data_IF_374936687786
#
_entry.id   IF_374936687786
#
_cell.length_a   1.000
_cell.length_b   1.000
_cell.length_c   1.000
_cell.angle_alpha   90.00
_cell.angle_beta   90.00
_cell.angle_gamma   90.00
#
_symmetry.space_group_name_H-M   'P 1'
#
loop_
_entity.id
_entity.type
_entity.pdbx_description
1 polymer ?
#
# COMPACT_ATOMS: atom_id res chain seq x y z
N UNK A 1 -23.39 -23.01 35.44
CA UNK A 1 -23.28 -23.39 36.85
C UNK A 1 -22.27 -21.99 37.22
N UNK A 2 -22.80 -21.07 37.90
CA UNK A 2 -22.22 -20.71 39.09
C UNK A 2 -21.02 -19.64 38.83
N UNK A 3 -20.61 -18.69 39.62
CA UNK A 3 -21.61 -17.25 40.34
C UNK A 3 -20.33 -16.28 40.02
N UNK A 4 -20.94 -15.03 40.39
CA UNK A 4 -21.47 -14.02 40.54
C UNK A 4 -20.03 -13.40 41.86
N UNK A 5 -19.82 -12.34 41.69
CA UNK A 5 -19.28 -11.42 42.55
C UNK A 5 -19.14 -9.74 42.11
N UNK A 6 -19.91 -8.89 42.81
CA UNK A 6 -20.58 -7.84 42.23
C UNK A 6 -19.23 -6.95 43.37
N UNK A 7 -18.56 -5.62 43.91
CA UNK A 7 -18.20 -5.11 44.41
C UNK A 7 -19.03 -3.97 44.50
N UNK A 8 -19.94 -2.69 45.00
CA UNK A 8 -19.66 -1.62 45.37
C UNK A 8 -19.16 -0.89 46.41
N UNK A 9 -18.57 0.42 45.94
CA UNK A 9 -17.59 0.78 47.31
C UNK A 9 -18.22 2.61 47.16
N UNK A 10 -19.07 2.92 47.37
CA UNK A 10 -19.67 4.21 47.71
C UNK A 10 -18.84 4.99 49.02
N UNK A 11 -18.48 5.93 48.77
CA UNK A 11 -18.17 7.18 49.69
C UNK A 11 -18.24 8.34 49.49
N UNK A 12 -19.26 9.34 50.23
CA UNK A 12 -19.89 10.16 50.87
C UNK A 12 -18.90 11.82 50.52
N UNK A 13 -19.39 12.61 50.53
CA UNK A 13 -19.34 14.19 51.26
C UNK A 13 -18.40 14.48 52.48
N UNK A 14 -17.77 15.70 52.61
CA UNK A 14 -17.43 16.52 53.41
C UNK A 14 -17.76 17.90 52.82
N UNK A 15 -18.46 18.55 52.74
CA UNK A 15 -18.43 20.26 53.05
C UNK A 15 -17.94 21.00 54.17
N UNK A 16 -17.10 21.94 54.31
CA UNK A 16 -17.02 23.09 54.99
C UNK A 16 -17.03 24.27 54.58
N UNK A 17 -17.33 24.98 54.82
CA UNK A 17 -17.48 26.91 54.46
C UNK A 17 -16.84 27.38 55.65
N UNK A 18 -16.51 28.61 55.01
CA UNK A 18 -16.34 29.66 55.86
C UNK A 18 -16.33 31.16 55.04
N UNK A 19 -17.63 31.39 55.71
CA UNK A 19 -17.44 33.16 55.32
C UNK A 19 -16.74 34.24 56.41
N UNK A 20 -16.31 35.10 56.28
CA UNK A 20 -15.46 36.28 56.50
C UNK A 20 -15.97 37.62 55.94
N UNK A 21 -16.02 38.51 56.79
CA UNK A 21 -16.80 40.03 56.16
C UNK A 21 -15.75 40.86 55.52
N UNK A 22 -16.30 41.59 54.98
CA UNK A 22 -15.80 43.35 54.46
C UNK A 22 -16.15 43.91 55.40
N UNK A 23 -15.23 44.82 55.69
CA UNK A 23 -15.49 46.39 55.48
C UNK A 23 -14.82 47.50 54.97
N UNK A 24 -15.60 48.26 54.07
CA UNK A 24 -15.68 49.45 53.57
C UNK A 24 -14.91 50.63 54.24
N UNK A 25 -14.02 51.28 53.01
CA UNK A 25 -13.60 52.11 53.62
C UNK A 25 -12.55 53.40 52.00
N UNK A 26 -13.91 54.49 52.06
CA UNK A 26 -13.22 55.35 50.64
C UNK A 26 -12.40 55.73 50.42
N UNK A 27 -11.83 56.45 49.44
CA UNK A 27 -10.89 57.78 49.58
C UNK A 27 -11.01 57.62 47.72
N UNK A 28 -11.86 58.67 47.52
CA UNK A 28 -11.73 59.64 46.31
C UNK A 28 -10.12 60.29 45.97
N UNK A 29 -9.67 59.57 45.11
CA UNK A 29 -8.86 60.82 44.66
C UNK A 29 -8.72 60.72 42.70
N UNK A 30 -9.42 61.37 41.81
CA UNK A 30 -8.71 62.15 40.60
C UNK A 30 -7.95 61.34 39.78
N UNK A 31 -8.68 61.22 38.59
CA UNK A 31 -7.92 61.25 37.19
C UNK A 31 -6.59 61.43 37.08
N UNK A 32 -5.82 60.68 36.49
CA UNK A 32 -5.03 61.06 35.25
C UNK A 32 -4.96 59.78 34.13
N UNK A 33 -6.07 59.93 32.92
CA UNK A 33 -5.58 59.37 31.96
C UNK A 33 -4.12 59.46 30.91
N UNK A 34 -3.63 58.55 31.54
CA UNK A 34 -1.81 58.30 30.64
C UNK A 34 -2.20 57.25 29.86
N UNK A 35 -2.52 57.86 28.31
CA UNK A 35 -2.55 56.98 27.39
C UNK A 35 -0.96 56.71 27.18
N UNK A 36 -0.90 55.55 27.72
CA UNK A 36 0.76 54.89 26.87
C UNK A 36 0.33 53.81 25.47
N UNK A 37 0.09 54.80 25.16
CA UNK A 37 0.72 54.28 23.90
C UNK A 37 2.23 53.69 23.78
N UNK A 38 2.35 52.73 24.14
CA UNK A 38 3.85 51.88 23.94
C UNK A 38 4.28 51.77 22.52
N UNK A 39 4.83 52.58 21.77
CA UNK A 39 5.05 52.44 20.21
C UNK A 39 5.88 51.32 19.73
N UNK A 40 5.34 50.14 19.65
CA UNK A 40 5.95 49.34 19.02
C UNK A 40 7.68 49.97 17.56
N UNK A 41 8.42 50.83 17.87
CA UNK A 41 9.02 51.30 17.21
C UNK A 41 10.66 50.05 16.85
N UNK A 42 10.30 49.10 17.81
CA UNK A 42 12.02 48.12 17.66
C UNK A 42 12.19 47.29 16.38
N UNK A 43 10.21 46.95 15.28
CA UNK A 43 10.95 46.08 14.93
C UNK A 43 10.79 46.55 13.38
N UNK A 44 10.68 47.79 12.85
CA UNK A 44 10.89 48.32 11.56
C UNK A 44 12.47 48.61 10.46
N UNK A 45 12.18 48.48 9.90
CA UNK A 45 13.62 48.86 8.96
C UNK A 45 12.77 49.43 7.55
N UNK A 46 13.72 50.63 7.22
CA UNK A 46 13.31 51.22 5.91
C UNK A 46 14.80 51.25 5.36
N UNK A 47 14.54 50.57 3.77
CA UNK A 47 15.66 50.41 3.31
C UNK A 47 15.84 51.74 2.05
N UNK A 48 16.68 52.35 1.32
CA UNK A 48 16.77 52.70 0.27
C UNK A 48 16.33 52.23 -0.95
N UNK A 49 15.37 52.74 -1.87
CA UNK A 49 15.00 52.03 -3.06
C UNK A 49 16.08 51.69 -3.84
N UNK A 50 16.95 52.24 -4.18
CA UNK A 50 18.27 51.20 -4.83
C UNK A 50 18.69 50.25 -4.27
N UNK A 51 18.72 50.34 -3.19
CA UNK A 51 19.35 48.91 -1.96
C UNK A 51 18.19 47.94 -2.28
N UNK A 52 17.09 47.68 -2.44
CA UNK A 52 15.64 47.05 -2.86
C UNK A 52 15.84 46.75 -4.13
N UNK A 53 16.23 47.34 -5.59
CA UNK A 53 16.29 47.02 -6.77
C UNK A 53 17.89 46.74 -6.88
N UNK A 54 18.53 46.38 -5.87
CA UNK A 54 20.09 46.26 -6.33
C UNK A 54 20.23 45.07 -5.88
N UNK A 55 19.45 44.50 -4.31
CA UNK A 55 19.06 42.98 -4.51
C UNK A 55 17.91 42.15 -4.45
N UNK A 56 17.51 42.85 -5.56
CA UNK A 56 16.39 42.08 -6.15
C UNK A 56 14.91 41.90 -5.27
N UNK A 57 14.57 42.76 -4.02
CA UNK A 57 14.02 42.37 -2.80
C UNK A 57 12.37 42.67 -3.95
N UNK A 58 11.87 41.15 -3.62
CA UNK A 58 10.26 41.16 -3.91
C UNK A 58 9.25 40.91 -3.16
N UNK A 59 8.61 41.18 -3.37
CA UNK A 59 7.18 41.23 -2.32
C UNK A 59 5.77 40.61 -2.80
N UNK A 60 5.37 39.37 -2.10
CA UNK A 60 3.91 39.03 -2.93
C UNK A 60 2.87 39.22 -1.53
N UNK A 61 1.46 39.01 -1.95
CA UNK A 61 0.24 38.79 -0.68
C UNK A 61 0.37 37.85 -0.50
N UNK A 62 0.33 37.23 0.69
CA UNK A 62 0.16 36.60 1.54
C UNK A 62 -1.58 36.00 1.11
N UNK A 63 -1.62 34.92 0.38
CA UNK A 63 -2.77 34.44 -0.03
C UNK A 63 -3.42 33.09 0.35
N UNK A 64 -5.12 32.89 0.46
CA UNK A 64 -5.54 31.55 0.75
C UNK A 64 -5.50 30.69 -0.77
N UNK A 65 -4.63 29.65 -0.32
CA UNK A 65 -4.70 28.41 -1.02
C UNK A 65 -5.00 26.95 -0.93
N UNK A 66 -5.47 26.58 -1.68
CA UNK A 66 -5.58 25.09 -1.47
C UNK A 66 -4.10 24.53 -1.17
N UNK A 67 -3.91 24.68 0.16
CA UNK A 67 -2.30 23.57 0.36
C UNK A 67 -3.19 22.15 0.71
N UNK A 68 -3.14 21.18 -0.67
CA UNK A 68 -3.19 19.84 -0.44
C UNK A 68 -2.17 19.26 0.29
N UNK A 69 -1.79 19.26 1.53
CA UNK A 69 -0.53 18.73 1.64
C UNK A 69 -0.70 16.99 1.29
N UNK A 70 0.17 16.79 0.65
CA UNK A 70 0.48 15.44 0.22
C UNK A 70 1.19 14.79 1.50
N UNK A 71 0.27 13.74 1.84
CA UNK A 71 0.61 12.67 3.08
C UNK A 71 1.48 11.64 1.75
N UNK A 72 2.67 12.04 1.94
CA UNK A 72 3.67 10.81 1.20
C UNK A 72 4.29 9.63 1.83
N UNK A 73 3.97 8.63 1.26
CA UNK A 73 3.77 7.09 1.97
C UNK A 73 4.43 6.27 1.25
N UNK A 74 5.82 5.77 1.85
CA UNK A 74 6.68 5.05 1.51
C UNK A 74 6.19 3.44 1.06
N UNK A 75 6.36 3.05 -0.39
CA UNK A 75 5.25 2.08 -1.17
C UNK A 75 6.59 0.82 -1.49
N UNK A 76 5.95 0.10 -2.05
CA UNK A 76 7.18 -1.16 -3.18
C UNK A 76 6.18 -1.78 -3.80
N UNK A 77 6.28 -1.65 -5.00
CA UNK A 77 5.80 -2.22 -6.19
C UNK A 77 5.69 -4.16 -6.06
N UNK A 78 4.51 -4.57 -6.13
CA UNK A 78 4.14 -6.13 -5.77
C UNK A 78 3.39 -6.81 -7.10
N UNK A 79 3.84 -8.36 -6.80
CA UNK A 79 2.94 -8.66 -7.45
C UNK A 79 1.35 -9.24 -7.60
N UNK A 80 0.58 -9.09 -8.63
CA UNK A 80 -1.10 -8.86 -7.85
C UNK A 80 -0.84 -10.77 -7.81
N UNK A 81 -1.32 -11.01 -6.69
CA UNK A 81 -1.77 -12.29 -6.28
C UNK A 81 -2.91 -13.12 -6.92
N UNK A 82 -3.54 -12.32 -7.43
CA UNK A 82 -4.82 -12.80 -8.19
C UNK A 82 -4.33 -13.06 -9.60
N UNK A 83 -3.41 -12.39 -9.77
CA UNK A 83 -2.61 -12.76 -11.53
C UNK A 83 -1.39 -13.70 -11.15
N UNK A 84 -1.10 -14.22 -10.17
CA UNK A 84 0.14 -15.03 -10.14
C UNK A 84 -0.24 -16.41 -10.03
N UNK A 85 0.35 -17.41 -10.50
CA UNK A 85 0.04 -18.99 -10.51
C UNK A 85 1.79 -19.17 -9.68
N UNK A 86 1.90 -20.17 -8.74
CA UNK A 86 2.83 -21.14 -7.84
C UNK A 86 2.47 -22.17 -8.39
N UNK A 87 3.27 -23.26 -9.36
CA UNK A 87 3.15 -24.15 -10.01
C UNK A 87 4.03 -25.00 -9.34
N UNK A 88 3.39 -26.26 -8.66
CA UNK A 88 4.30 -27.63 -7.91
C UNK A 88 3.68 -28.54 -9.05
N UNK A 89 4.56 -29.82 -8.37
CA UNK A 89 4.51 -30.94 -9.15
C UNK A 89 2.86 -31.64 -8.11
N UNK A 90 2.14 -32.36 -8.61
CA UNK A 90 1.04 -32.60 -7.91
C UNK A 90 1.43 -34.29 -7.88
N UNK A 91 2.34 -34.68 -8.12
CA UNK A 91 3.01 -36.19 -7.55
C UNK A 91 4.52 -35.85 -7.75
N UNK A 92 4.85 -36.66 -6.96
CA UNK A 92 6.59 -36.90 -6.50
C UNK A 92 7.45 -37.35 -7.78
N UNK A 93 8.20 -36.73 -8.73
CA UNK A 93 9.32 -37.33 -9.58
C UNK A 93 10.06 -36.46 -9.63
N UNK A 94 10.92 -36.77 -10.76
CA UNK A 94 12.19 -36.00 -11.48
C UNK A 94 11.65 -35.17 -12.17
N UNK A 95 12.65 -33.89 -12.52
CA UNK A 95 12.00 -33.43 -13.54
C UNK A 95 13.14 -33.53 -14.71
N UNK A 96 12.77 -34.10 -16.08
CA UNK A 96 13.17 -34.63 -16.82
C UNK A 96 13.45 -33.64 -17.93
N UNK A 97 12.78 -32.45 -18.12
CA UNK A 97 12.90 -32.09 -19.10
C UNK A 97 12.29 -30.20 -18.51
N UNK A 98 12.81 -29.18 -18.53
CA UNK A 98 12.43 -27.80 -18.31
C UNK A 98 12.62 -26.89 -19.68
N UNK A 99 11.42 -26.44 -20.22
CA UNK A 99 11.31 -26.16 -21.40
C UNK A 99 11.11 -24.22 -21.42
N UNK A 100 11.29 -23.88 -19.98
CA UNK A 100 11.34 -22.24 -20.07
C UNK A 100 12.55 -21.79 -18.98
N UNK A 101 12.91 -20.66 -19.24
CA UNK A 101 13.87 -19.38 -18.13
C UNK A 101 13.21 -18.57 -17.64
N UNK A 102 13.70 -18.30 -16.41
CA UNK A 102 13.63 -17.02 -15.68
C UNK A 102 13.22 -15.62 -16.69
N UNK A 103 12.28 -15.41 -16.81
CA UNK A 103 12.09 -13.84 -17.15
C UNK A 103 11.14 -14.52 -18.82
N UNK A 104 10.83 -15.84 -19.49
CA UNK A 104 10.26 -16.36 -20.61
C UNK A 104 8.19 -15.93 -20.23
N UNK A 105 8.32 -15.30 -21.47
CA UNK A 105 6.51 -15.26 -21.47
C UNK A 105 5.60 -16.63 -21.91
N UNK A 106 4.92 -16.76 -21.40
CA UNK A 106 4.24 -18.34 -21.35
C UNK A 106 2.78 -17.77 -21.40
N UNK A 107 2.03 -18.53 -22.21
CA UNK A 107 0.60 -18.39 -22.23
C UNK A 107 -0.12 -19.53 -21.52
N UNK A 108 -1.17 -19.32 -21.15
CA UNK A 108 -1.88 -20.61 -20.49
C UNK A 108 -2.17 -21.91 -21.21
N UNK A 109 -1.73 -22.85 -19.98
CA UNK A 109 -1.56 -24.41 -20.42
C UNK A 109 -0.29 -24.69 -21.44
N UNK A 110 0.76 -23.51 -21.29
CA UNK A 110 1.91 -23.93 -21.87
C UNK A 110 2.78 -24.89 -21.13
N UNK A 111 3.91 -25.98 -21.59
CA UNK A 111 4.18 -26.78 -20.96
C UNK A 111 5.83 -26.22 -20.46
N UNK A 112 5.68 -25.58 -19.04
CA UNK A 112 6.53 -25.46 -18.61
C UNK A 112 7.90 -26.67 -18.37
N UNK A 113 7.65 -27.68 -18.06
CA UNK A 113 8.69 -28.75 -17.62
C UNK A 113 7.68 -30.07 -17.71
N UNK A 114 8.89 -31.04 -17.72
CA UNK A 114 7.95 -32.60 -17.77
C UNK A 114 8.59 -33.43 -16.71
N UNK A 115 7.69 -33.99 -15.91
CA UNK A 115 8.29 -34.76 -14.89
C UNK A 115 7.81 -36.00 -14.65
N UNK A 116 8.74 -36.75 -14.05
CA UNK A 116 8.57 -38.49 -14.46
C UNK A 116 8.58 -38.96 -12.93
N UNK A 117 7.20 -39.63 -13.00
CA UNK A 117 6.81 -40.06 -11.74
C UNK A 117 6.25 -41.20 -11.78
N UNK A 118 7.08 -42.04 -10.77
CA UNK A 118 6.96 -43.86 -10.82
C UNK A 118 5.69 -44.13 -10.42
N UNK A 119 5.02 -43.19 -9.42
CA UNK A 119 3.49 -43.35 -8.87
C UNK A 119 2.23 -43.22 -10.20
N UNK A 120 2.58 -42.28 -11.10
CA UNK A 120 1.73 -42.52 -12.34
C UNK A 120 2.05 -42.81 -13.26
N UNK A 121 3.37 -43.77 -13.25
CA UNK A 121 3.56 -44.75 -14.13
C UNK A 121 2.85 -46.34 -13.44
N UNK A 122 2.85 -46.67 -12.46
CA UNK A 122 2.38 -47.55 -11.90
C UNK A 122 0.46 -47.64 -11.88
N UNK A 123 -0.24 -46.33 -11.80
CA UNK A 123 -1.29 -46.08 -11.35
C UNK A 123 -1.77 -46.01 -13.27
N UNK A 124 -1.10 -45.80 -14.29
CA UNK A 124 -1.08 -45.84 -15.94
C UNK A 124 -0.83 -47.39 -15.89
N UNK A 125 -0.23 -48.15 -15.38
CA UNK A 125 -0.05 -49.14 -15.42
C UNK A 125 -1.07 -50.45 -15.20
N UNK A 126 -1.67 -49.94 -14.04
CA UNK A 126 -2.40 -50.64 -13.39
C UNK A 126 -4.26 -50.28 -13.92
N UNK A 127 -4.33 -49.09 -14.19
CA UNK A 127 -5.50 -49.14 -15.45
C UNK A 127 -5.22 -49.83 -16.90
N UNK A 128 -4.08 -49.60 -17.39
CA UNK A 128 -3.94 -50.67 -18.83
C UNK A 128 -4.54 -52.39 -18.17
N UNK A 129 -3.97 -52.79 -16.84
CA UNK A 129 -4.10 -54.09 -16.57
C UNK A 129 -5.50 -54.13 -16.24
N UNK A 130 -6.39 -53.22 -15.88
CA UNK A 130 -7.69 -53.62 -15.62
C UNK A 130 -8.80 -53.42 -17.00
N UNK A 131 -7.94 -52.96 -18.07
CA UNK A 131 -8.83 -52.86 -19.42
C UNK A 131 -8.81 -54.10 -20.03
N UNK A 132 -7.11 -54.47 -19.67
CA UNK A 132 -7.14 -55.87 -20.20
C UNK A 132 -8.24 -57.01 -19.64
N UNK A 133 -8.16 -57.10 -18.51
CA UNK A 133 -9.03 -58.39 -17.99
C UNK A 133 -10.41 -58.07 -18.31
N UNK A 134 -11.00 -56.61 -18.19
CA UNK A 134 -12.01 -56.11 -18.90
C UNK A 134 -12.67 -56.79 -20.10
N UNK A 135 -11.45 -56.52 -21.38
CA UNK A 135 -12.19 -57.20 -22.38
C UNK A 135 -11.75 -58.60 -22.02
N UNK A 136 -10.89 -59.32 -21.62
CA UNK A 136 -11.05 -60.88 -21.29
C UNK A 136 -12.57 -61.23 -20.61
N UNK A 137 -12.94 -60.69 -19.91
CA UNK A 137 -14.42 -61.04 -18.98
C UNK A 137 -15.08 -60.85 -19.95
N UNK A 138 -15.31 -59.69 -20.89
CA UNK A 138 -16.78 -59.15 -22.01
C UNK A 138 -16.24 -60.56 -22.81
N UNK A 139 -15.13 -60.66 -23.15
CA UNK A 139 -15.13 -62.24 -24.24
C UNK A 139 -15.60 -63.42 -23.61
N UNK A 140 -15.42 -63.77 -22.47
CA UNK A 140 -16.07 -64.64 -21.62
C UNK A 140 -17.51 -64.64 -21.64
N UNK A 141 -18.13 -63.83 -21.29
CA UNK A 141 -19.73 -63.11 -21.51
C UNK A 141 -20.12 -63.73 -22.75
N UNK A 142 -19.44 -62.92 -23.98
CA UNK A 142 -20.04 -63.47 -25.03
C UNK A 142 -20.01 -65.03 -25.31
N UNK A 143 -18.83 -65.51 -25.30
CA UNK A 143 -18.57 -67.28 -25.13
C UNK A 143 -19.64 -67.55 -24.42
N UNK A 144 -20.25 -67.90 -22.86
CA UNK A 144 -20.87 -67.95 -21.87
C UNK A 144 -22.42 -68.04 -22.56
N UNK A 145 -23.04 -66.85 -23.21
CA UNK A 145 -24.08 -66.51 -23.57
C UNK A 145 -24.21 -67.38 -24.85
N UNK A 146 -23.36 -67.68 -25.84
CA UNK A 146 -23.55 -68.36 -27.12
C UNK A 146 -23.75 -69.91 -26.58
N UNK A 147 -22.70 -70.26 -25.73
CA UNK A 147 -23.24 -71.61 -24.65
C UNK A 147 -23.98 -71.89 -24.03
N UNK A 148 -24.80 -71.16 -23.42
CA UNK A 148 -25.95 -71.11 -22.79
C UNK A 148 -27.02 -70.70 -23.69
N UNK A 149 -27.01 -70.38 -24.85
CA UNK A 149 -28.03 -70.36 -26.25
C UNK A 149 -27.94 -71.67 -26.76
N UNK A 150 -27.18 -72.21 -26.42
CA UNK A 150 -26.81 -73.49 -27.32
C UNK A 150 -27.38 -74.78 -26.91
N UNK A 151 -27.50 -74.52 -25.24
CA UNK A 151 -28.02 -75.60 -23.97
C UNK A 151 -26.86 -76.20 -23.65
N UNK A 152 -25.45 -75.87 -23.70
CA UNK A 152 -23.91 -76.82 -24.05
C UNK A 152 -23.56 -76.15 -22.01
N UNK A 153 -23.89 -74.95 -21.79
CA UNK A 153 -23.36 -74.42 -20.24
C UNK A 153 -24.66 -73.78 -19.71
N UNK A 154 -24.47 -74.29 -18.28
CA UNK A 154 -25.69 -73.96 -17.62
C UNK A 154 -25.79 -72.41 -17.11
N UNK A 155 -27.00 -71.76 -16.85
CA UNK A 155 -27.23 -70.18 -16.98
C UNK A 155 -26.51 -70.14 -15.56
N UNK A 156 -25.84 -70.58 -14.75
CA UNK A 156 -25.11 -69.92 -13.41
C UNK A 156 -23.85 -69.77 -13.97
N UNK A 157 -23.04 -70.41 -15.19
CA UNK A 157 -21.83 -69.72 -15.88
C UNK A 157 -21.74 -68.83 -16.41
N UNK A 158 -23.14 -68.05 -16.97
CA UNK A 158 -23.18 -67.04 -17.29
C UNK A 158 -23.19 -65.93 -16.18
N UNK A 159 -24.32 -65.73 -15.45
CA UNK A 159 -23.85 -64.94 -14.78
C UNK A 159 -23.04 -65.05 -13.73
N UNK A 160 -21.59 -65.84 -13.68
CA UNK A 160 -20.64 -66.24 -12.85
C UNK A 160 -19.54 -65.36 -14.20
N UNK A 161 -20.08 -64.75 -15.64
CA UNK A 161 -19.04 -64.55 -16.08
C UNK A 161 -19.69 -62.88 -15.96
N UNK A 162 -20.75 -62.46 -16.07
CA UNK A 162 -21.79 -61.56 -16.17
C UNK A 162 -20.65 -61.01 -14.58
N UNK A 163 -20.37 -61.91 -13.91
CA UNK A 163 -19.91 -61.13 -12.08
C UNK A 163 -18.54 -60.28 -12.33
N UNK A 164 -17.92 -60.99 -12.85
CA UNK A 164 -16.47 -61.23 -13.32
C UNK A 164 -15.92 -59.49 -14.53
N UNK A 165 -16.88 -59.63 -15.48
CA UNK A 165 -17.20 -58.21 -15.98
C UNK A 165 -17.31 -57.09 -15.29
N UNK A 166 -18.49 -57.50 -14.50
CA UNK A 166 -18.80 -56.20 -13.35
C UNK A 166 -17.67 -56.01 -12.59
N UNK A 167 -16.92 -57.16 -11.72
CA UNK A 167 -15.96 -56.42 -11.62
C UNK A 167 -14.89 -55.77 -12.15
N UNK A 168 -14.50 -56.45 -13.33
CA UNK A 168 -13.55 -55.81 -13.84
C UNK A 168 -13.78 -54.49 -14.24
N UNK A 169 -15.54 -53.91 -14.53
CA UNK A 169 -15.59 -52.57 -15.04
C UNK A 169 -15.32 -51.69 -13.63
N UNK A 170 -15.85 -52.08 -12.32
CA UNK A 170 -15.27 -51.54 -11.14
C UNK A 170 -13.83 -51.27 -10.79
N UNK A 171 -13.16 -52.36 -11.00
CA UNK A 171 -11.65 -51.96 -11.11
C UNK A 171 -11.13 -50.87 -12.21
N UNK A 172 -11.97 -50.76 -13.52
CA UNK A 172 -11.51 -49.59 -14.22
C UNK A 172 -11.53 -48.21 -13.60
N UNK A 173 -13.05 -48.39 -13.51
CA UNK A 173 -13.18 -46.96 -12.36
C UNK A 173 -12.61 -46.98 -10.78
N UNK A 174 -12.12 -47.62 -10.38
CA UNK A 174 -11.15 -47.47 -9.34
C UNK A 174 -9.92 -46.80 -9.91
N UNK A 175 -9.03 -47.82 -10.97
CA UNK A 175 -8.17 -47.05 -11.42
C UNK A 175 -8.00 -45.75 -11.79
N UNK A 176 -9.17 -45.12 -12.76
CA UNK A 176 -9.30 -44.08 -13.04
C UNK A 176 -9.27 -42.77 -12.22
N UNK A 177 -10.78 -43.34 -10.79
CA UNK A 177 -10.40 -42.62 -9.77
C UNK A 177 -9.27 -41.89 -9.49
N UNK A 178 -7.85 -43.17 -8.85
CA UNK A 178 -6.67 -42.56 -8.27
C UNK A 178 -6.14 -41.54 -9.66
N UNK A 179 -6.14 -42.24 -11.38
CA UNK A 179 -5.53 -41.13 -11.38
C UNK A 179 -6.43 -39.63 -11.91
N UNK A 180 -7.68 -39.64 -11.72
CA UNK A 180 -8.34 -38.00 -11.40
C UNK A 180 -7.81 -36.98 -10.29
N UNK A 181 -7.42 -37.74 -9.35
CA UNK A 181 -7.19 -37.35 -8.11
C UNK A 181 -5.39 -36.33 -8.89
N UNK A 182 -4.90 -37.13 -9.16
CA UNK A 182 -3.73 -36.32 -10.03
C UNK A 182 -4.18 -35.29 -10.82
N UNK A 183 -5.25 -34.91 -11.36
CA UNK A 183 -5.92 -34.30 -12.45
C UNK A 183 -5.19 -34.97 -14.20
N UNK A 184 -4.91 -36.22 -13.51
CA UNK A 184 -4.09 -36.78 -15.09
C UNK A 184 -5.28 -37.69 -15.79
N UNK A 185 -6.22 -38.15 -15.98
CA UNK A 185 -7.19 -38.80 -16.40
C UNK A 185 -6.89 -39.12 -18.29
N UNK A 186 -5.92 -39.02 -18.60
CA UNK A 186 -5.39 -38.76 -19.83
C UNK A 186 -4.03 -39.12 -20.13
N UNK A 187 -3.51 -39.59 -21.12
CA UNK A 187 -1.77 -39.43 -21.67
C UNK A 187 -1.18 -40.80 -21.45
N UNK A 188 -0.38 -41.34 -21.95
CA UNK A 188 0.68 -42.00 -22.21
C UNK A 188 1.73 -42.68 -21.30
N UNK A 189 2.27 -43.53 -20.42
CA UNK A 189 3.78 -42.89 -20.09
C UNK A 189 3.79 -42.63 -17.94
N UNK A 190 5.16 -42.21 -17.89
CA UNK A 190 5.28 -41.87 -16.32
C UNK A 190 5.43 -40.42 -16.13
N UNK A 191 5.45 -39.69 -17.87
CA UNK A 191 5.28 -38.51 -17.51
C UNK A 191 4.94 -37.48 -17.53
N UNK A 192 4.33 -36.62 -16.75
CA UNK A 192 3.43 -35.28 -16.85
C UNK A 192 4.12 -34.31 -16.28
N UNK A 193 3.19 -33.65 -17.66
CA UNK A 193 3.82 -31.85 -18.19
C UNK A 193 3.09 -30.76 -17.18
N UNK A 194 4.21 -29.97 -16.11
CA UNK A 194 3.57 -29.11 -15.62
C UNK A 194 3.36 -27.80 -16.40
N UNK A 195 1.94 -27.27 -16.27
CA UNK A 195 1.90 -26.10 -17.35
C UNK A 195 1.11 -24.89 -16.70
N UNK A 196 1.29 -23.84 -17.28
CA UNK A 196 0.87 -22.60 -16.46
C UNK A 196 -0.64 -22.71 -16.26
N UNK A 197 -1.24 -22.25 -15.03
CA UNK A 197 -2.72 -21.99 -15.07
C UNK A 197 -2.88 -21.04 -15.76
N UNK A 198 -2.33 -19.52 -16.39
CA UNK A 198 -2.50 -18.15 -16.95
C UNK A 198 -1.18 -17.78 -17.74
N UNK A 199 -1.87 -17.04 -18.19
CA UNK A 199 -0.41 -16.66 -19.38
C UNK A 199 0.03 -15.10 -18.21
N UNK A 200 1.36 -15.18 -18.40
CA UNK A 200 2.44 -14.15 -17.83
C UNK A 200 4.01 -14.35 -18.11
N UNK A 201 4.32 -13.72 -17.03
CA UNK A 201 5.95 -14.23 -17.33
C UNK A 201 6.29 -14.98 -15.76
N UNK A 202 7.33 -15.63 -16.57
CA UNK A 202 7.88 -16.45 -15.61
C UNK A 202 9.28 -15.78 -14.16
N UNK A 203 8.63 -15.36 -13.13
CA UNK A 203 8.97 -14.30 -12.34
C UNK A 203 10.45 -15.00 -11.33
N UNK A 204 9.74 -16.80 -10.81
CA UNK A 204 10.83 -17.06 -10.39
C UNK A 204 10.95 -18.73 -11.03
N UNK A 205 12.09 -19.24 -11.14
CA UNK A 205 11.97 -20.70 -11.23
C UNK A 205 12.95 -21.46 -10.30
N UNK A 206 12.49 -21.92 -9.09
CA UNK A 206 13.45 -23.09 -8.16
C UNK A 206 13.50 -24.49 -8.96
N UNK A 207 12.81 -24.32 -10.27
CA UNK A 207 13.12 -26.25 -11.07
C UNK A 207 14.69 -26.30 -11.35
N UNK A 208 14.93 -27.42 -10.88
CA UNK A 208 16.37 -27.65 -11.99
C UNK A 208 16.72 -28.66 -12.47
N UNK A 209 16.62 -29.31 -13.47
CA UNK A 209 17.00 -30.37 -14.71
C UNK A 209 17.80 -31.50 -13.96
N UNK A 210 17.07 -32.92 -13.58
CA UNK A 210 16.90 -33.88 -12.69
C UNK A 210 16.53 -33.88 -11.05
N UNK A 211 16.26 -33.02 -10.88
CA UNK A 211 15.89 -32.62 -9.26
C UNK A 211 14.24 -33.42 -8.78
N UNK A 212 14.10 -33.77 -7.94
CA UNK A 212 13.01 -34.72 -7.06
C UNK A 212 11.74 -33.47 -7.16
N UNK A 213 10.85 -32.93 -7.49
CA UNK A 213 9.47 -32.18 -6.82
C UNK A 213 8.79 -32.88 -6.38
N UNK A 214 7.72 -32.42 -5.78
CA UNK A 214 6.75 -32.55 -5.12
C UNK A 214 5.57 -31.55 -5.06
N UNK A 215 4.72 -32.19 -4.11
CA UNK A 215 3.45 -30.89 -3.92
C UNK A 215 3.63 -29.94 -3.18
N UNK A 216 4.87 -29.83 -2.43
CA UNK A 216 5.12 -28.87 -1.14
C UNK A 216 6.01 -27.48 -1.72
N UNK A 217 6.61 -28.10 -2.75
CA UNK A 217 7.92 -27.11 -3.29
C UNK A 217 7.55 -26.34 -4.38
N UNK A 218 7.13 -25.00 -4.80
CA UNK A 218 6.76 -24.40 -6.17
C UNK A 218 8.05 -24.36 -7.04
N UNK A 219 8.09 -24.81 -7.90
CA UNK A 219 8.77 -25.86 -9.34
C UNK A 219 9.31 -24.14 -9.58
N UNK A 220 7.70 -23.45 -9.90
CA UNK A 220 7.77 -21.97 -10.58
C UNK A 220 6.58 -21.19 -10.27
N UNK A 221 6.87 -20.21 -10.35
CA UNK A 221 6.59 -18.98 -9.84
C UNK A 221 5.78 -17.76 -11.71
N UNK A 222 4.58 -17.95 -11.78
CA UNK A 222 4.03 -17.30 -13.28
C UNK A 222 3.45 -16.28 -12.76
N UNK A 223 3.60 -14.97 -13.24
CA UNK A 223 2.85 -13.47 -12.45
C UNK A 223 2.41 -12.76 -14.15
N UNK A 224 1.01 -12.39 -14.17
CA UNK A 224 0.99 -11.75 -15.44
C UNK A 224 1.49 -10.09 -14.68
N UNK A 225 2.02 -9.36 -15.54
CA UNK A 225 3.45 -8.22 -15.35
C UNK A 225 2.11 -6.95 -15.49
N UNK A 226 1.63 -7.15 -16.40
CA UNK A 226 0.66 -6.01 -16.82
C UNK A 226 -0.07 -5.24 -15.76
N UNK A 227 -0.59 -5.77 -14.99
CA UNK A 227 -0.80 -5.00 -13.78
C UNK A 227 -0.43 -5.36 -12.61
N UNK A 228 -0.16 -4.25 -11.67
CA UNK A 228 0.53 -4.44 -10.12
C UNK A 228 -0.01 -3.73 -9.38
N UNK A 229 0.64 -3.98 -8.45
CA UNK A 229 -0.20 -3.61 -7.01
C UNK A 229 1.28 -2.81 -6.07
N UNK A 230 0.78 -1.62 -5.82
CA UNK A 230 1.74 -0.73 -4.94
C UNK A 230 1.53 -0.60 -3.50
N UNK A 231 1.65 -1.28 -2.86
CA UNK A 231 1.95 -1.60 -1.33
C UNK A 231 2.18 -0.27 -0.50
N UNK A 232 1.45 0.58 0.27
CA UNK A 232 2.17 1.99 0.76
C UNK A 232 1.90 1.48 2.59
N UNK A 233 2.28 1.91 3.22
CA UNK A 233 2.55 1.62 4.84
C UNK A 233 1.94 3.14 5.52
N UNK A 234 0.98 3.33 5.51
CA UNK A 234 0.78 4.43 6.60
C UNK A 234 0.75 4.13 8.40
N UNK A 235 0.85 5.11 8.28
CA UNK A 235 1.34 5.04 10.06
C UNK A 235 0.22 5.71 11.03
N UNK A 236 0.50 5.03 12.02
CA UNK A 236 -1.62 5.38 13.07
C UNK A 236 -1.78 6.95 12.85
N UNK A 237 -1.17 7.44 13.33
CA UNK A 237 -1.14 8.93 13.10
C UNK A 237 -1.72 9.78 12.01
N UNK A 238 -1.58 9.02 10.65
CA UNK A 238 -1.73 9.63 9.51
C UNK A 238 -3.23 8.76 9.16
N UNK A 239 -3.66 7.80 9.34
CA UNK A 239 -4.89 6.38 9.52
C UNK A 239 -6.13 7.32 8.96
N UNK A 240 -6.71 8.72 9.67
CA UNK A 240 -7.64 9.36 9.47
C UNK A 240 -7.82 10.29 8.26
N UNK A 241 -6.69 10.36 7.93
CA UNK A 241 -5.84 11.14 5.88
C UNK A 241 -6.42 10.34 4.83
N UNK A 242 -7.12 8.90 5.36
CA UNK A 242 -6.17 7.89 4.02
C UNK A 242 -7.95 7.05 4.00
N UNK A 243 -8.63 7.10 2.62
CA UNK A 243 -9.63 6.28 2.70
C UNK A 243 -9.58 5.96 1.49
N UNK A 244 -10.48 4.58 1.14
CA UNK A 244 -10.46 4.00 -0.38
C UNK A 244 -11.12 5.16 -1.16
N UNK A 245 -10.61 4.91 -2.37
CA UNK A 245 -11.17 6.06 -3.54
C UNK A 245 -10.67 7.19 -3.52
N UNK A 246 -9.27 7.16 -2.60
CA UNK A 246 -8.65 8.55 -3.01
C UNK A 246 -7.74 8.40 -3.98
N UNK A 247 -7.50 9.64 -4.95
CA UNK A 247 -6.62 9.63 -5.71
C UNK A 247 -5.23 9.56 -5.34
N UNK A 248 -4.26 9.10 -5.79
CA UNK A 248 -2.79 8.64 -5.39
C UNK A 248 -2.08 8.67 -6.34
N UNK A 249 -0.98 9.52 -6.43
CA UNK A 249 0.43 9.36 -7.36
C UNK A 249 1.48 9.16 -6.53
N UNK A 250 1.69 7.95 -7.70
CA UNK A 250 3.02 7.05 -7.16
C UNK A 250 4.40 7.52 -8.12
N UNK A 251 5.23 7.54 -7.18
CA UNK A 251 7.14 8.00 -7.64
C UNK A 251 7.72 6.83 -7.07
N UNK A 252 8.48 6.17 -8.25
CA UNK A 252 9.54 5.42 -8.35
C UNK A 252 10.78 6.18 -8.51
N UNK A 253 11.62 5.84 -7.21
CA UNK A 253 12.97 6.09 -6.96
C UNK A 253 13.60 5.61 -8.52
N UNK A 254 13.30 4.45 -9.02
CA UNK A 254 13.75 4.11 -10.32
C UNK A 254 13.49 4.96 -11.45
N UNK A 255 12.98 5.51 -11.57
CA UNK A 255 12.09 6.74 -12.46
C UNK A 255 12.05 8.09 -11.76
N UNK A 256 13.18 9.11 -11.84
CA UNK A 256 12.58 9.96 -11.58
C UNK A 256 12.37 11.19 -11.89
N UNK A 257 11.18 11.80 -11.44
CA UNK A 257 10.93 13.09 -12.39
C UNK A 257 9.28 11.90 -13.25
N UNK A 258 9.11 10.80 -13.39
CA UNK A 258 8.24 10.09 -13.69
C UNK A 258 6.67 9.67 -13.09
N UNK A 259 6.05 10.46 -12.65
CA UNK A 259 4.93 9.52 -11.24
C UNK A 259 3.35 8.88 -12.49
N UNK A 260 3.24 8.01 -11.72
CA UNK A 260 1.64 7.37 -12.23
C UNK A 260 0.63 7.39 -11.37
N UNK A 261 -0.24 7.89 -11.75
CA UNK A 261 -1.64 8.30 -11.34
C UNK A 261 -2.43 6.77 -10.85
N UNK A 262 -3.21 6.61 -9.91
CA UNK A 262 -3.72 5.70 -9.38
C UNK A 262 -5.16 6.19 -8.48
N UNK A 263 -5.17 5.04 -7.87
CA UNK A 263 -6.68 5.06 -6.80
C UNK A 263 -6.10 4.06 -5.43
N UNK A 264 -6.81 4.48 -4.51
CA UNK A 264 -6.45 3.54 -3.72
C UNK A 264 -7.44 2.76 -3.74
N UNK A 265 -7.49 1.32 -3.69
CA UNK A 265 -8.69 0.42 -4.09
C UNK A 265 -8.84 -0.38 -2.86
N UNK A 266 -7.93 -0.12 -1.71
CA UNK A 266 -7.76 -1.02 -0.13
C UNK A 266 -7.28 -0.39 0.91
N UNK A 267 -7.69 -0.30 1.50
CA UNK A 267 -7.24 0.09 3.13
C UNK A 267 -7.28 -1.02 4.05
N UNK A 268 -6.05 -1.94 5.08
CA UNK A 268 -5.88 -2.20 5.78
C UNK A 268 -6.70 -2.45 7.05
N UNK A 269 -7.63 -3.33 7.13
CA UNK A 269 -8.75 -3.15 8.72
C UNK A 269 -7.78 -3.48 9.67
N UNK A 270 -6.51 -4.01 9.78
CA UNK A 270 -5.59 -4.27 10.97
C UNK A 270 -4.47 -3.74 10.69
N UNK A 271 -3.97 -3.61 12.04
CA UNK A 271 -2.52 -2.29 12.23
C UNK A 271 -1.65 -3.54 12.14
N UNK A 272 -0.58 -3.61 11.92
CA UNK A 272 0.70 -4.26 11.84
C UNK A 272 1.58 -4.15 13.34
N UNK A 273 1.46 -4.77 14.36
CA UNK A 273 1.95 -4.46 15.47
C UNK A 273 3.69 -4.08 15.33
N UNK A 274 4.18 -4.34 15.01
CA UNK A 274 5.32 -4.35 15.12
C UNK A 274 6.08 -2.86 14.16
N UNK A 275 5.73 -2.42 12.77
CA UNK A 275 6.06 -1.15 12.40
C UNK A 275 4.37 -0.16 13.03
N UNK A 276 3.73 -0.49 13.37
CA UNK A 276 2.66 0.66 13.74
C UNK A 276 2.04 1.20 12.89
N UNK A 277 1.58 0.38 11.50
CA UNK A 277 1.22 0.79 10.48
C UNK A 277 -0.12 0.28 9.60
N UNK A 278 -0.59 0.82 8.59
CA UNK A 278 -1.92 -0.02 8.03
C UNK A 278 -1.79 0.05 6.31
N UNK A 279 -1.37 -1.18 5.85
CA UNK A 279 -1.13 -1.06 5.15
C UNK A 279 -2.39 -0.57 3.50
N UNK A 280 -2.03 -0.01 2.46
CA UNK A 280 -2.66 0.55 1.46
C UNK A 280 -2.13 0.06 0.24
N UNK A 281 -3.18 -0.33 -0.93
CA UNK A 281 -2.50 -0.43 -1.67
C UNK A 281 -3.82 0.49 -3.00
N UNK A 282 -2.80 0.59 -4.36
CA UNK A 282 -3.06 1.62 -5.53
C UNK A 282 -2.92 0.21 -6.62
N UNK A 283 -3.50 0.34 -7.05
CA UNK A 283 -3.47 -0.54 -8.47
C UNK A 283 -2.66 0.09 -9.51
N UNK A 284 -1.78 -0.15 -10.08
CA UNK A 284 -1.31 0.29 -11.52
C UNK A 284 -1.19 -0.81 -12.70
N UNK A 285 -2.02 -0.48 -13.77
CA UNK A 285 -1.55 -0.80 -15.03
C UNK A 285 -0.07 -0.82 -15.60
N UNK A 286 0.76 -1.38 -15.96
CA UNK A 286 1.77 -1.63 -16.37
C UNK A 286 2.13 -2.01 -17.83
N UNK A 287 1.24 -1.56 -19.27
CA UNK A 287 1.76 -1.92 -20.56
C UNK A 287 2.73 -1.74 -21.18
N UNK A 288 3.54 -0.94 -20.10
CA UNK A 288 4.92 -0.61 -21.19
C UNK A 288 5.61 -1.89 -20.55
N UNK A 289 5.41 -2.62 -19.66
CA UNK A 289 6.58 -3.52 -18.72
C UNK A 289 7.56 -2.36 -18.19
N UNK A 290 7.65 -1.73 -17.73
CA UNK A 290 8.54 -0.54 -17.06
C UNK A 290 8.76 -0.76 -15.32
N UNK A 291 7.49 -1.05 -15.31
CA UNK A 291 7.40 -0.98 -13.39
C UNK A 291 7.44 -2.91 -13.36
N UNK A 292 8.58 -2.97 -11.96
CA UNK A 292 9.03 -4.36 -11.57
C UNK A 292 8.50 -4.54 -10.45
N UNK A 293 8.07 -5.42 -10.12
CA UNK A 293 8.18 -6.27 -8.13
C UNK A 293 9.45 -5.68 -7.75
N UNK A 294 9.40 -5.85 -6.43
CA UNK A 294 10.61 -4.84 -5.71
C UNK A 294 10.93 -3.66 -6.24
N UNK A 295 10.52 -3.07 -6.60
CA UNK A 295 10.69 -1.31 -6.88
C UNK A 295 10.20 -0.41 -5.79
N UNK A 296 10.68 0.44 -5.07
CA UNK A 296 10.49 1.12 -4.30
C UNK A 296 10.18 2.42 -4.67
N UNK A 297 9.04 3.34 -3.97
CA UNK A 297 9.29 4.48 -3.94
C UNK A 297 7.67 5.22 -3.03
N UNK A 298 7.44 5.93 -3.63
CA UNK A 298 6.40 6.60 -2.55
C UNK A 298 4.80 6.60 -3.21
N UNK A 299 3.79 6.61 -2.54
CA UNK A 299 2.80 7.39 -2.63
C UNK A 299 2.41 8.44 -2.12
N UNK A 300 2.17 9.05 -3.00
CA UNK A 300 1.72 10.97 -2.50
C UNK A 300 0.31 10.83 -2.65
N UNK A 301 -0.74 11.12 -1.62
CA UNK A 301 -1.72 10.77 -1.66
C UNK A 301 -2.87 12.47 -1.24
N UNK A 302 -3.33 12.90 -1.85
CA UNK A 302 -4.10 13.75 -1.43
C UNK A 302 -4.71 13.99 -0.87
N UNK A 303 -5.00 14.80 0.16
CA UNK A 303 -5.79 15.61 1.27
C UNK A 303 -7.60 15.30 0.78
N UNK A 304 -8.13 14.44 1.54
CA UNK A 304 -9.61 14.65 1.71
C UNK A 304 -9.49 15.04 3.58
N UNK A 305 -10.35 16.53 3.47
CA UNK A 305 -10.34 17.14 4.76
C UNK A 305 -10.94 16.36 5.64
N UNK A 306 -10.41 15.96 6.23
CA UNK A 306 -10.48 15.88 8.11
C UNK A 306 -12.01 16.40 8.54
N UNK A 307 -13.24 15.87 8.32
CA UNK A 307 -14.37 16.41 8.49
C UNK A 307 -15.45 16.27 8.16
N UNK A 308 -16.33 15.65 7.85
CA UNK A 308 -18.07 15.55 7.25
C UNK A 308 -18.03 16.57 6.41
N UNK A 309 -18.07 16.02 5.02
CA UNK A 309 -18.23 16.78 3.47
C UNK A 309 -17.65 17.38 3.25
N UNK A 310 -16.39 16.93 2.81
CA UNK A 310 -15.34 17.20 1.77
C UNK A 310 -15.20 18.47 1.39
N UNK A 311 -14.70 19.59 2.12
CA UNK A 311 -14.44 20.97 2.09
C UNK A 311 -12.62 21.29 1.98
N UNK A 312 -12.65 21.48 0.94
CA UNK A 312 -11.45 21.86 0.61
C UNK A 312 -11.01 23.01 1.57
N UNK A 313 -10.38 23.09 2.41
CA UNK A 313 -10.28 24.63 3.33
C UNK A 313 -8.94 25.29 2.72
N UNK A 314 -8.91 26.24 2.07
CA UNK A 314 -8.29 27.34 1.95
C UNK A 314 -7.48 27.69 3.07
N UNK A 315 -6.27 27.42 3.33
CA UNK A 315 -5.06 28.11 4.02
C UNK A 315 -4.52 28.62 3.52
N UNK A 316 -4.68 30.40 4.50
CA UNK A 316 -3.75 30.98 4.27
C UNK A 316 -1.94 30.42 4.25
N UNK A 317 -1.11 31.05 2.88
CA UNK A 317 -0.08 30.35 2.66
C UNK A 317 1.13 31.52 1.92
N UNK A 318 2.11 31.01 2.16
CA UNK A 318 3.44 31.67 1.75
C UNK A 318 4.37 30.89 1.37
N UNK A 319 5.19 31.25 -0.25
CA UNK A 319 5.96 30.68 -0.38
C UNK A 319 7.34 30.41 0.69
N UNK A 320 7.91 28.94 0.32
CA UNK A 320 8.57 28.65 1.27
C UNK A 320 9.69 29.98 1.64
N UNK A 321 10.32 30.31 0.67
CA UNK A 321 11.35 31.59 0.22
C UNK A 321 10.80 32.49 1.00
N UNK A 322 9.76 32.67 1.81
CA UNK A 322 9.43 33.90 2.25
C UNK A 322 9.32 33.50 4.10
N UNK A 323 9.79 32.12 4.65
CA UNK A 323 9.89 31.90 6.14
C UNK A 323 11.45 32.12 5.80
N UNK A 324 11.53 32.59 6.98
CA UNK A 324 13.09 32.40 7.45
C UNK A 324 13.04 31.97 8.97
N UNK A 325 14.63 31.68 9.95
CA UNK A 325 14.62 31.56 10.83
C UNK A 325 15.46 32.91 11.27
N UNK A 326 14.92 33.56 12.75
CA UNK A 326 15.97 34.67 13.18
C UNK A 326 15.84 33.91 14.88
N UNK A 327 17.25 33.70 15.33
CA UNK A 327 17.66 33.57 16.75
C UNK A 327 16.14 32.56 17.56
N UNK A 328 16.06 31.30 16.56
CA UNK A 328 15.37 30.35 16.71
C UNK A 328 14.02 30.60 16.52
N UNK A 329 13.16 32.02 16.29
CA UNK A 329 12.02 32.08 15.65
C UNK A 329 12.09 31.81 14.39
N UNK A 330 10.43 31.51 13.68
CA UNK A 330 10.06 31.92 12.54
C UNK A 330 9.60 32.94 11.78
N UNK A 331 9.73 33.52 11.26
CA UNK A 331 9.85 34.93 10.83
C UNK A 331 9.21 35.26 9.32
N UNK A 332 8.81 35.91 9.40
CA UNK A 332 8.45 36.59 7.85
C UNK A 332 8.45 38.06 7.60
N UNK A 333 9.38 38.62 6.76
CA UNK A 333 9.56 40.11 6.74
C UNK A 333 8.19 40.97 5.67
N UNK A 334 7.45 41.55 6.30
CA UNK A 334 6.40 42.34 6.08
C UNK A 334 6.27 43.77 5.30
N UNK A 335 6.04 44.22 4.12
CA UNK A 335 5.79 45.19 3.32
C UNK A 335 5.39 46.13 4.62
N UNK A 336 5.68 47.26 5.28
CA UNK A 336 5.38 48.24 5.96
C UNK A 336 4.44 49.38 5.19
N UNK A 337 3.64 50.70 6.07
CA UNK A 337 3.04 51.70 5.34
C UNK A 337 3.98 52.41 4.46
N UNK A 338 5.27 52.65 4.83
CA UNK A 338 5.92 53.71 3.83
C UNK A 338 6.70 52.81 2.49
N UNK A 339 6.74 53.19 1.66
CA UNK A 339 7.88 52.45 0.46
C UNK A 339 8.83 52.39 0.92
N UNK A 340 9.65 51.31 1.12
CA UNK A 340 10.65 50.55 1.18
C UNK A 340 11.31 49.97 2.71
N UNK A 341 9.90 50.20 3.42
CA UNK A 341 9.68 49.86 5.07
C UNK A 341 9.42 48.22 5.11
N UNK A 342 10.20 47.44 5.97
CA UNK A 342 9.66 46.09 6.27
C UNK A 342 9.74 46.12 7.67
N UNK A 343 8.71 45.24 7.82
CA UNK A 343 8.78 44.53 9.40
C UNK A 343 9.40 42.98 9.56
N UNK A 344 9.57 42.90 10.54
CA UNK A 344 10.04 41.75 10.95
C UNK A 344 8.32 41.10 11.91
N UNK A 345 7.75 39.57 11.64
CA UNK A 345 6.85 39.74 11.98
C UNK A 345 7.04 38.04 12.92
N UNK A 346 6.72 37.49 13.43
CA UNK A 346 6.85 36.73 14.15
C UNK A 346 5.40 35.45 13.54
N UNK A 347 5.41 34.67 12.71
CA UNK A 347 4.48 33.55 12.15
C UNK A 347 4.35 32.02 12.94
N UNK A 348 3.46 31.26 13.14
CA UNK A 348 2.76 30.16 13.18
C UNK A 348 3.13 29.24 12.26
N UNK A 349 4.29 28.52 11.54
CA UNK A 349 4.01 27.62 10.29
C UNK A 349 3.10 26.38 10.50
N UNK A 350 2.71 25.98 9.42
CA UNK A 350 2.12 24.47 9.00
C UNK A 350 2.35 23.54 8.57
N UNK A 351 1.79 22.67 7.75
CA UNK A 351 2.20 22.01 6.85
C UNK A 351 2.49 22.94 5.59
N UNK A 352 4.49 21.95 4.64
CA UNK A 352 3.78 22.66 3.41
C UNK A 352 4.09 21.69 2.25
N UNK A 353 3.18 22.37 1.10
CA UNK A 353 3.37 21.54 -0.68
C UNK A 353 3.61 22.47 -1.23
N UNK A 354 4.34 21.92 -2.28
CA UNK A 354 4.51 22.78 -3.42
C UNK A 354 5.45 23.61 -3.68
N UNK A 355 6.31 23.72 -2.42
CA UNK A 355 6.98 25.47 -2.59
C UNK A 355 5.94 26.34 -1.90
N UNK A 356 5.26 25.97 -0.97
CA UNK A 356 4.50 27.23 -0.10
C UNK A 356 4.41 26.25 1.45
N UNK A 357 4.25 27.39 2.24
CA UNK A 357 4.08 26.80 3.50
C UNK A 357 2.78 27.54 4.03
N UNK A 358 1.67 26.78 5.33
CA UNK A 358 0.82 27.38 5.97
C UNK A 358 1.08 28.46 6.87
N UNK A 359 0.65 29.53 6.81
CA UNK A 359 0.60 30.19 8.28
C UNK A 359 -0.86 30.14 8.68
N UNK A 360 -0.77 29.25 10.51
CA UNK A 360 -1.34 29.75 11.47
C UNK A 360 -1.76 30.64 12.15
N UNK A 361 -0.97 31.60 12.09
CA UNK A 361 -0.85 32.93 12.59
C UNK A 361 -0.10 33.72 12.54
N UNK A 362 -0.03 35.01 13.05
CA UNK A 362 1.11 36.13 12.87
C UNK A 362 1.28 36.87 11.69
N UNK A 363 0.14 36.26 10.75
CA UNK A 363 -0.08 36.91 9.30
C UNK A 363 -1.21 36.98 8.75
N UNK A 364 -1.55 38.08 8.10
CA UNK A 364 -3.63 38.23 7.40
C UNK A 364 -3.45 38.35 6.45
N UNK A 365 -4.06 37.64 5.50
CA UNK A 365 -4.83 37.74 4.08
C UNK A 365 -4.45 38.61 3.54
N UNK A 366 -3.48 38.96 2.55
CA UNK A 366 -3.36 40.61 1.53
C UNK A 366 -1.81 40.61 1.65
N UNK A 367 -1.43 40.75 2.89
CA UNK A 367 -0.34 41.50 3.32
C UNK A 367 0.80 41.04 2.74
N UNK A 368 1.90 42.36 2.13
CA UNK A 368 2.80 41.62 1.29
C UNK A 368 3.92 41.46 1.90
N UNK A 369 4.72 39.69 1.94
CA UNK A 369 5.41 39.36 2.17
C UNK A 369 6.44 39.39 0.91
N UNK A 370 7.92 39.35 1.67
CA UNK A 370 9.28 39.40 0.89
C UNK A 370 9.00 37.55 0.95
N UNK A 371 9.16 37.55 -0.76
CA UNK A 371 9.57 36.51 -1.15
C UNK A 371 11.14 36.26 -1.92
N UNK A 372 11.84 37.27 -2.39
CA UNK A 372 12.86 37.06 -2.64
C UNK A 372 13.88 38.08 -1.94
N UNK A 373 15.42 38.34 -1.56
CA UNK A 373 15.76 38.94 -0.56
C UNK A 373 15.92 39.14 0.59
N UNK A 374 15.21 38.34 1.13
CA UNK A 374 14.71 37.82 2.72
C UNK A 374 15.99 37.44 3.61
N UNK A 375 17.28 36.96 2.88
CA UNK A 375 18.44 37.04 3.26
C UNK A 375 19.33 38.09 3.81
N UNK A 376 18.72 39.51 3.28
CA UNK A 376 19.49 40.72 3.05
C UNK A 376 18.49 41.79 4.30
N UNK A 377 17.17 41.49 4.27
CA UNK A 377 16.81 42.37 5.16
C UNK A 377 17.00 41.35 6.47
N UNK A 378 16.84 40.14 6.53
CA UNK A 378 17.68 39.43 8.01
C UNK A 378 18.86 40.28 8.53
N UNK A 379 20.47 40.37 7.72
CA UNK A 379 21.26 40.81 7.28
C UNK A 379 21.40 41.45 8.37
N UNK A 380 20.38 42.95 7.34
CA UNK A 380 20.16 44.46 7.97
C UNK A 380 19.49 44.67 9.11
N UNK A 381 18.56 43.58 9.95
CA UNK A 381 17.82 43.67 10.98
C UNK A 381 18.56 43.64 11.71
N UNK A 382 19.70 42.44 11.84
CA UNK A 382 20.50 41.75 12.83
C UNK A 382 21.60 42.79 13.51
N UNK A 383 22.14 43.65 11.94
CA UNK A 383 23.06 44.71 12.24
C UNK A 383 22.50 45.98 13.16
N UNK A 384 21.03 46.18 12.58
CA UNK A 384 20.41 47.17 13.44
C UNK A 384 20.31 46.65 14.92
N UNK A 385 20.02 45.34 15.23
CA UNK A 385 19.84 44.83 16.14
C UNK A 385 21.33 44.98 17.23
N UNK A 386 21.79 44.97 16.56
CA UNK A 386 23.59 44.60 17.75
C UNK A 386 23.82 46.48 17.35
N UNK A 387 23.30 47.65 16.76
CA UNK A 387 24.29 48.72 16.79
C UNK A 387 23.64 49.54 18.21
N UNK A 388 22.51 49.42 18.62
CA UNK A 388 21.51 49.83 19.85
C UNK A 388 22.15 49.11 21.11
N UNK A 389 22.87 48.35 21.28
CA UNK A 389 23.32 47.82 22.32
C UNK A 389 24.58 48.80 22.92
N UNK A 390 25.57 49.58 21.98
CA UNK A 390 26.74 50.04 22.49
C UNK A 390 26.41 51.44 23.02
N UNK A 391 25.36 51.79 23.23
CA UNK A 391 25.20 53.17 23.82
C UNK A 391 24.72 53.11 25.48
N UNK A 392 25.74 52.71 26.26
CA UNK A 392 25.60 53.31 27.73
C UNK A 392 27.15 52.78 28.01
#
# INVERSE_FOLDING_TARGET
>A
MTTRRTIWGLFALLTLGCQGETPAGGGEHSEHADEDAEGEHGDELVLDPHVIERNGIKTEPAQRRLLLGSLEVPAEVQVNPDRTAHISSLVPGRLSEIRVALGDDVEKNDVLALVESVELGRARADLRAAKARRVAADAEVRRMSTLVSEGIAAKKSRVEADTRADQARADIAAARATLSVYGLAGGAGPSVALTSPLGGTVIERHASPGEVVDSETDSFVVADLNQLWVMGRVYEQDLGRVAEGLPAEVALIAYPGRTWDGVIDYVSRTLDEDTRSVAIRVVLDNPEGVLRPGMFGTIALGQVGAGDGGATTEVLSVPETAVSTMADRTVVFVSGDEPGSFRVRDVVVGESAHGFVEIRGGLQPGEAVVTQGAFVLKSEFMKASIGEGHEH
#
